data_IF_524546727222
#
_entry.id   IF_524546727222
#
_cell.length_a   1.000
_cell.length_b   1.000
_cell.length_c   1.000
_cell.angle_alpha   90.00
_cell.angle_beta   90.00
_cell.angle_gamma   90.00
#
_symmetry.space_group_name_H-M   'P 1'
#
loop_
_entity.id
_entity.type
_entity.pdbx_description
1 polymer ?
#
# COMPACT_ATOMS: atom_id res chain seq x y z
N UNK A 1 -9.10 -7.49 2.99
CA UNK A 1 -10.59 -5.72 2.88
C UNK A 1 -9.31 -5.00 2.05
N UNK A 2 -10.52 -4.77 0.95
CA UNK A 2 -10.15 -3.25 0.35
C UNK A 2 -9.98 -2.37 1.12
N UNK A 3 -9.19 -1.65 1.84
CA UNK A 3 -8.84 -0.48 1.87
C UNK A 3 -8.77 0.31 0.61
N UNK A 4 -8.30 0.96 0.48
CA UNK A 4 -9.24 2.26 -0.69
C UNK A 4 -7.91 2.18 -1.98
N UNK A 5 -7.50 1.27 -2.07
CA UNK A 5 -6.23 0.80 -3.37
C UNK A 5 -6.60 -0.17 -4.01
N UNK A 6 -7.27 -0.60 -4.48
CA UNK A 6 -8.04 -1.08 -5.77
C UNK A 6 -9.18 -1.76 -5.72
N UNK A 7 -9.59 -1.53 -6.85
CA UNK A 7 -11.23 -2.02 -6.78
C UNK A 7 -11.03 -3.70 -7.32
N UNK A 8 -11.90 -4.76 -6.20
CA UNK A 8 -12.12 -5.77 -6.45
C UNK A 8 -12.44 -5.93 -8.30
N UNK A 9 -11.96 -7.00 -8.57
CA UNK A 9 -12.61 -7.37 -9.94
C UNK A 9 -13.90 -8.61 -9.51
N UNK A 10 -15.35 -8.02 -10.54
CA UNK A 10 -16.35 -9.02 -9.90
C UNK A 10 -15.89 -10.39 -10.79
N UNK A 11 -16.47 -11.10 -10.47
CA UNK A 11 -16.62 -12.24 -11.20
C UNK A 11 -16.80 -12.68 -12.66
N UNK A 12 -15.61 -12.16 -13.15
CA UNK A 12 -15.69 -11.77 -14.81
C UNK A 12 -15.23 -13.67 -15.51
N UNK A 13 -16.25 -14.29 -16.76
CA UNK A 13 -15.70 -15.34 -17.95
C UNK A 13 -14.86 -14.60 -18.89
N UNK A 14 -14.37 -15.63 -18.91
CA UNK A 14 -12.48 -15.24 -19.65
C UNK A 14 -13.30 -16.60 -21.12
N UNK A 15 -13.85 -16.16 -22.80
CA UNK A 15 -13.67 -17.03 -23.96
C UNK A 15 -12.83 -16.73 -24.69
N UNK A 16 -11.94 -17.53 -25.05
CA UNK A 16 -11.03 -17.80 -26.41
C UNK A 16 -11.54 -17.92 -27.16
N UNK A 17 -11.76 -17.22 -28.26
CA UNK A 17 -12.22 -18.22 -29.79
C UNK A 17 -11.06 -18.63 -30.54
N UNK A 18 -11.08 -19.17 -31.49
CA UNK A 18 -10.26 -20.22 -32.26
C UNK A 18 -9.13 -19.07 -32.42
N UNK A 19 -8.30 -19.62 -32.42
CA UNK A 19 -6.55 -19.26 -32.36
C UNK A 19 -6.23 -18.24 -31.51
N UNK A 20 -6.77 -18.02 -30.22
CA UNK A 20 -6.27 -17.23 -29.61
C UNK A 20 -6.24 -17.61 -28.08
N UNK A 21 -4.79 -17.25 -27.69
CA UNK A 21 -3.94 -17.86 -26.52
C UNK A 21 -3.64 -17.07 -25.78
N UNK A 22 -4.07 -15.78 -25.77
CA UNK A 22 -3.78 -14.48 -24.24
C UNK A 22 -5.20 -13.82 -24.04
N UNK A 23 -5.54 -13.79 -22.90
CA UNK A 23 -6.40 -12.97 -22.43
C UNK A 23 -5.84 -11.65 -21.21
N UNK A 24 -6.73 -10.63 -20.82
CA UNK A 24 -5.88 -10.14 -19.88
C UNK A 24 -7.17 -9.67 -19.41
N UNK A 25 -6.66 -9.57 -18.02
CA UNK A 25 -7.64 -9.14 -16.87
C UNK A 25 -7.12 -7.61 -15.98
N UNK A 26 -7.91 -7.07 -15.77
CA UNK A 26 -7.16 -5.53 -15.38
C UNK A 26 -7.41 -5.04 -14.02
N UNK A 27 -6.94 -4.72 -12.97
CA UNK A 27 -7.18 -4.20 -11.83
C UNK A 27 -7.45 -2.94 -11.91
N UNK A 28 -8.21 -2.21 -11.11
CA UNK A 28 -7.67 -0.50 -11.09
C UNK A 28 -6.86 -0.43 -9.39
N UNK A 29 -5.93 0.45 -9.22
CA UNK A 29 -5.23 0.38 -8.32
C UNK A 29 -5.36 1.74 -8.06
N UNK A 30 -6.05 2.59 -7.28
CA UNK A 30 -5.68 3.52 -6.41
C UNK A 30 -4.45 4.25 -5.72
N UNK A 31 -4.11 5.26 -5.69
CA UNK A 31 -2.78 5.66 -5.09
C UNK A 31 -2.66 6.79 -4.02
N UNK A 32 -2.17 6.84 -2.84
CA UNK A 32 -2.64 8.10 -2.35
C UNK A 32 -1.36 8.68 -1.55
N UNK A 33 -1.25 8.97 -0.33
CA UNK A 33 0.05 9.95 0.35
C UNK A 33 0.63 9.37 1.47
N UNK A 34 -0.12 8.10 1.99
CA UNK A 34 -0.02 7.35 3.38
C UNK A 34 0.84 6.23 2.89
N UNK A 35 1.79 6.09 3.90
CA UNK A 35 2.63 4.68 3.06
C UNK A 35 1.91 3.77 4.04
N UNK A 36 1.66 2.59 3.67
CA UNK A 36 1.30 1.21 4.17
C UNK A 36 2.26 0.27 3.98
N UNK A 37 3.10 0.41 2.96
CA UNK A 37 4.38 -0.85 2.52
C UNK A 37 3.39 -1.52 1.43
N UNK A 38 4.30 -2.10 1.16
CA UNK A 38 3.90 -3.25 -0.03
C UNK A 38 3.09 -4.12 0.22
N UNK A 39 1.67 -4.37 -0.91
CA UNK A 39 0.90 -5.61 -0.50
C UNK A 39 0.60 -6.14 -1.34
N UNK A 40 0.27 -7.20 -1.06
CA UNK A 40 -0.06 -8.75 -2.59
C UNK A 40 -1.61 -8.75 -2.74
N UNK A 41 -1.52 -8.79 -3.74
CA UNK A 41 -3.28 -9.13 -4.42
C UNK A 41 -3.29 -10.58 -5.49
N UNK A 42 -4.20 -11.16 -4.89
CA UNK A 42 -4.37 -12.32 -5.99
C UNK A 42 -5.51 -12.44 -7.03
N UNK A 43 -5.32 -12.72 -8.40
CA UNK A 43 -6.71 -13.24 -9.02
C UNK A 43 -6.49 -14.74 -9.18
N UNK A 44 -8.07 -15.47 -9.08
CA UNK A 44 -7.86 -16.40 -9.13
C UNK A 44 -9.01 -16.90 -10.25
N UNK A 45 -8.42 -18.25 -10.67
CA UNK A 45 -9.11 -18.73 -12.25
C UNK A 45 -10.06 -19.92 -11.70
N UNK A 46 -10.74 -20.15 -11.96
CA UNK A 46 -12.23 -21.08 -11.29
C UNK A 46 -12.58 -21.86 -12.88
N UNK A 47 -13.63 -22.96 -12.53
CA UNK A 47 -14.37 -23.38 -12.97
C UNK A 47 -13.85 -23.38 -14.56
N UNK A 48 -12.58 -23.88 -14.86
CA UNK A 48 -12.44 -24.31 -16.37
C UNK A 48 -13.41 -25.16 -17.40
N UNK A 49 -13.71 -24.96 -18.64
CA UNK A 49 -14.30 -26.00 -19.56
C UNK A 49 -13.46 -26.07 -20.68
N UNK A 50 -13.14 -26.90 -21.73
CA UNK A 50 -12.61 -27.40 -22.46
C UNK A 50 -10.97 -27.55 -22.38
N UNK A 51 -10.42 -27.06 -21.31
CA UNK A 51 -9.35 -26.86 -20.43
C UNK A 51 -9.28 -27.54 -19.14
N UNK A 52 -7.60 -27.58 -19.01
CA UNK A 52 -7.23 -27.88 -17.61
C UNK A 52 -7.05 -26.42 -16.81
N UNK A 53 -7.01 -26.14 -15.82
CA UNK A 53 -6.30 -24.90 -15.54
C UNK A 53 -4.85 -25.42 -14.68
N UNK A 54 -3.47 -25.29 -15.16
CA UNK A 54 -2.70 -25.51 -14.72
C UNK A 54 -1.85 -24.65 -13.90
N UNK A 55 -2.33 -23.58 -13.39
CA UNK A 55 -1.81 -22.90 -12.40
C UNK A 55 -3.00 -21.63 -12.12
N UNK A 56 -4.09 -21.65 -11.35
CA UNK A 56 -4.99 -20.94 -10.78
C UNK A 56 -5.44 -19.71 -10.16
N UNK A 57 -3.99 -18.96 -10.07
CA UNK A 57 -3.55 -17.95 -8.93
C UNK A 57 -2.34 -17.23 -9.77
N UNK A 58 -2.97 -15.68 -10.00
CA UNK A 58 -1.90 -15.04 -10.44
C UNK A 58 -1.74 -14.01 -9.37
N UNK A 59 -0.65 -13.97 -8.51
CA UNK A 59 -0.24 -12.71 -7.47
C UNK A 59 0.56 -11.81 -8.47
N UNK A 60 0.34 -10.60 -7.79
CA UNK A 60 0.75 -9.29 -7.86
C UNK A 60 0.90 -8.36 -6.75
N UNK A 61 1.84 -7.76 -7.19
CA UNK A 61 2.53 -6.25 -5.60
C UNK A 61 1.59 -5.69 -6.48
N UNK A 62 1.15 -4.64 -5.45
CA UNK A 62 1.09 -2.86 -5.13
C UNK A 62 2.51 -2.27 -4.32
N UNK A 63 3.36 -2.13 -4.92
CA UNK A 63 4.24 -1.15 -4.46
C UNK A 63 4.13 0.00 -4.14
N UNK A 64 4.47 0.05 -2.52
CA UNK A 64 4.07 1.59 -1.94
C UNK A 64 5.26 2.79 -2.70
N UNK A 65 4.65 3.79 -2.74
CA UNK A 65 6.06 5.15 -3.16
C UNK A 65 5.74 6.21 -2.39
N UNK A 66 5.13 6.20 -1.03
CA UNK A 66 5.16 7.24 0.04
C UNK A 66 6.16 6.99 0.90
N UNK A 67 6.93 8.21 1.71
CA UNK A 67 7.31 7.86 2.63
C UNK A 67 7.53 7.65 3.90
N UNK A 68 8.29 6.44 4.23
CA UNK A 68 7.82 6.14 5.88
C UNK A 68 7.74 6.96 6.53
N UNK A 69 6.94 7.05 7.99
CA UNK A 69 7.08 8.30 8.64
C UNK A 69 8.15 7.84 9.34
N UNK A 70 8.61 9.24 9.68
CA UNK A 70 9.94 9.43 10.49
C UNK A 70 9.93 10.13 11.72
N UNK A 71 10.28 9.91 12.86
CA UNK A 71 9.73 10.60 13.90
C UNK A 71 11.72 11.44 14.31
N UNK A 72 11.20 12.37 14.69
CA UNK A 72 12.28 13.21 14.81
C UNK A 72 12.13 14.17 16.43
N UNK A 73 13.46 14.72 16.64
CA UNK A 73 13.29 15.84 17.95
C UNK A 73 14.63 17.23 17.66
N UNK A 74 13.95 18.12 17.94
CA UNK A 74 14.86 19.23 17.66
C UNK A 74 15.76 19.43 18.69
N UNK A 75 17.44 20.16 18.28
CA UNK A 75 17.84 20.52 19.52
C UNK A 75 17.52 21.48 19.91
N UNK A 76 17.66 21.84 21.25
CA UNK A 76 17.29 22.69 22.16
C UNK A 76 18.17 23.30 22.77
N UNK A 77 18.47 24.73 23.21
CA UNK A 77 19.08 25.30 24.19
C UNK A 77 18.42 26.16 25.06
N UNK A 78 19.01 26.25 26.38
CA UNK A 78 18.28 27.31 27.31
C UNK A 78 19.29 28.11 28.08
N UNK A 79 19.25 29.49 28.54
CA UNK A 79 20.30 29.86 29.64
C UNK A 79 19.44 29.85 31.02
N UNK A 80 20.22 29.28 32.31
CA UNK A 80 19.47 28.84 33.60
C UNK A 80 19.75 30.19 34.33
N UNK A 81 20.50 31.24 33.99
CA UNK A 81 20.73 32.85 34.68
C UNK A 81 20.51 32.05 36.57
N UNK A 82 20.51 33.24 36.99
CA UNK A 82 21.27 33.22 38.50
C UNK A 82 20.46 33.37 39.58
N UNK A 83 18.46 33.08 39.45
CA UNK A 83 17.93 32.53 40.31
C UNK A 83 16.29 32.28 39.57
N UNK A 84 15.34 31.46 39.91
CA UNK A 84 14.17 30.82 39.96
C UNK A 84 14.67 29.59 38.84
N UNK A 85 13.60 29.11 37.74
CA UNK A 85 13.88 28.04 37.04
C UNK A 85 13.62 28.63 35.54
N UNK A 86 14.33 27.77 34.61
CA UNK A 86 14.43 27.58 32.92
C UNK A 86 14.00 26.00 32.85
N UNK A 87 12.63 26.31 31.59
CA UNK A 87 12.33 25.40 31.10
C UNK A 87 13.31 24.98 29.59
N UNK A 88 13.39 23.85 29.80
CA UNK A 88 14.72 23.46 28.18
C UNK A 88 13.14 22.97 27.54
N UNK A 89 12.51 23.13 26.54
CA UNK A 89 12.16 22.51 25.37
C UNK A 89 12.08 21.75 24.44
N UNK A 90 11.54 20.62 24.27
CA UNK A 90 12.20 19.83 23.10
C UNK A 90 10.75 19.42 22.24
N UNK A 91 10.77 19.71 21.17
CA UNK A 91 9.95 19.55 19.87
C UNK A 91 10.07 18.30 19.34
N UNK A 92 9.19 17.09 19.61
CA UNK A 92 8.92 15.78 18.80
C UNK A 92 8.17 16.01 17.56
N UNK A 93 8.87 15.56 16.29
CA UNK A 93 7.87 15.77 15.11
C UNK A 93 7.87 14.63 14.55
N UNK A 94 6.94 14.12 14.03
CA UNK A 94 6.91 13.11 12.74
C UNK A 94 6.31 13.73 11.56
N UNK A 95 7.03 13.44 10.55
CA UNK A 95 7.31 14.17 8.98
C UNK A 95 5.72 13.79 8.27
N UNK A 96 5.36 12.75 8.06
CA UNK A 96 4.01 12.43 7.52
C UNK A 96 3.18 12.11 8.63
N UNK A 97 1.71 12.21 8.77
CA UNK A 97 0.90 11.50 9.57
C UNK A 97 1.03 9.78 9.63
N UNK A 98 0.77 9.61 10.70
CA UNK A 98 0.70 8.04 11.07
C UNK A 98 -0.76 7.46 10.91
N UNK A 99 -1.22 6.22 10.47
CA UNK A 99 -2.54 5.67 10.45
C UNK A 99 -2.41 4.49 11.21
N UNK A 100 -1.55 4.42 11.66
CA UNK A 100 -1.37 3.44 13.18
C UNK A 100 -2.62 3.75 14.09
#
# INVERSE_FOLDING_TARGET
MANSDYVEVTTTSLTFAAGETSKTVSVTVYGDAVYEGDESLYVNLSNASGATIADNQGEGTITDDDGQPAISINDASVTEGNSGTATLDFTVSLNHASTS
#
